data_IF_935350957184
#
_entry.id   IF_935350957184
#
_cell.length_a   1.000
_cell.length_b   1.000
_cell.length_c   1.000
_cell.angle_alpha   90.00
_cell.angle_beta   90.00
_cell.angle_gamma   90.00
#
_symmetry.space_group_name_H-M   'P 1'
#
loop_
_entity.id
_entity.type
_entity.pdbx_description
1 polymer ?
#
# COMPACT_ATOMS: atom_id res chain seq x y z
N UNK A 1 -41.92 3.45 -29.48
CA UNK A 1 -41.95 2.79 -27.97
C UNK A 1 -40.48 2.12 -28.30
N UNK A 2 -40.29 0.95 -29.00
CA UNK A 2 -38.96 0.69 -29.35
C UNK A 2 -37.47 1.16 -29.10
N UNK A 3 -37.38 2.34 -30.06
CA UNK A 3 -36.37 3.00 -29.53
C UNK A 3 -36.35 3.89 -28.27
N UNK A 4 -37.13 4.37 -27.93
CA UNK A 4 -36.87 4.95 -26.06
C UNK A 4 -36.86 4.01 -25.13
N UNK A 5 -37.13 2.38 -25.10
CA UNK A 5 -36.69 1.43 -24.66
C UNK A 5 -35.29 1.13 -24.50
N UNK A 6 -34.77 1.00 -25.87
CA UNK A 6 -33.23 0.90 -25.83
C UNK A 6 -32.22 1.84 -25.83
N UNK A 7 -33.16 3.36 -25.53
CA UNK A 7 -32.34 4.33 -25.25
C UNK A 7 -31.95 4.12 -23.82
N UNK A 8 -33.23 4.21 -23.21
CA UNK A 8 -33.45 4.18 -22.05
C UNK A 8 -32.32 2.71 -21.56
N UNK A 9 -32.20 1.84 -21.29
CA UNK A 9 -30.79 0.60 -21.76
C UNK A 9 -29.84 1.27 -21.51
N UNK A 10 -29.66 1.52 -22.48
CA UNK A 10 -28.08 2.03 -22.71
C UNK A 10 -27.30 3.03 -22.12
N UNK A 11 -28.44 4.16 -21.77
CA UNK A 11 -27.85 4.98 -20.78
C UNK A 11 -28.12 4.67 -19.41
N UNK A 12 -29.11 4.19 -18.77
CA UNK A 12 -28.85 3.00 -17.56
C UNK A 12 -27.51 2.30 -17.38
N UNK A 13 -27.49 1.68 -18.09
CA UNK A 13 -26.25 0.63 -18.50
C UNK A 13 -25.12 1.66 -18.20
N UNK A 14 -24.46 2.65 -19.23
CA UNK A 14 -23.89 3.68 -19.16
C UNK A 14 -23.27 4.38 -17.69
N UNK A 15 -24.44 4.55 -16.68
CA UNK A 15 -24.30 5.20 -15.94
C UNK A 15 -24.18 4.22 -14.68
N UNK A 16 -24.38 2.98 -14.58
CA UNK A 16 -24.26 1.70 -13.94
C UNK A 16 -22.78 1.32 -13.60
N UNK A 17 -22.36 1.30 -15.18
CA UNK A 17 -21.01 1.28 -15.49
C UNK A 17 -19.89 2.46 -15.01
N UNK A 18 -20.43 3.61 -15.44
CA UNK A 18 -19.80 4.83 -14.74
C UNK A 18 -19.78 4.72 -12.87
N UNK A 19 -20.77 4.41 -12.30
CA UNK A 19 -20.90 4.20 -11.01
C UNK A 19 -19.97 3.28 -10.75
N UNK A 20 -19.97 2.27 -11.23
CA UNK A 20 -18.80 0.70 -10.73
C UNK A 20 -17.55 1.42 -10.67
N UNK A 21 -16.94 1.91 -12.14
CA UNK A 21 -15.65 2.29 -12.24
C UNK A 21 -15.29 3.36 -11.13
N UNK A 22 -16.23 4.27 -10.89
CA UNK A 22 -16.09 5.19 -10.13
C UNK A 22 -15.98 4.54 -8.53
N UNK A 23 -16.38 4.22 -8.53
CA UNK A 23 -16.62 3.20 -6.80
C UNK A 23 -15.27 2.77 -6.79
N UNK A 24 -14.61 1.71 -7.93
CA UNK A 24 -13.27 0.94 -8.06
C UNK A 24 -12.01 1.90 -8.05
N UNK A 25 -12.57 3.19 -8.62
CA UNK A 25 -11.34 4.32 -8.14
C UNK A 25 -11.06 4.56 -7.30
N UNK A 26 -12.27 4.89 -6.48
CA UNK A 26 -12.34 5.59 -5.19
C UNK A 26 -11.68 4.91 -3.93
N UNK A 27 -12.03 3.26 -4.31
CA UNK A 27 -11.70 2.51 -3.11
C UNK A 27 -9.72 2.18 -3.34
N UNK A 28 -9.33 2.36 -4.66
CA UNK A 28 -7.76 2.26 -4.93
C UNK A 28 -6.92 3.79 -4.10
N UNK A 29 -8.15 4.32 -4.82
CA UNK A 29 -7.36 5.90 -4.01
C UNK A 29 -7.07 6.20 -2.71
N UNK A 30 -7.97 5.48 -1.83
CA UNK A 30 -8.76 5.83 -0.15
C UNK A 30 -7.30 4.15 0.74
N UNK A 31 -7.24 3.34 -0.48
CA UNK A 31 -5.96 2.31 -0.02
C UNK A 31 -4.77 2.73 -0.21
N UNK A 32 -4.52 3.80 -1.44
CA UNK A 32 -3.13 4.49 -1.75
C UNK A 32 -3.28 5.73 -0.30
N UNK A 33 -3.70 6.34 -0.27
CA UNK A 33 -3.93 7.33 0.66
C UNK A 33 -3.56 6.65 1.98
N UNK A 34 -4.66 5.86 2.81
CA UNK A 34 -3.92 5.20 3.62
C UNK A 34 -2.61 4.59 4.14
N UNK A 35 -2.28 3.85 2.71
CA UNK A 35 -0.75 3.50 2.33
C UNK A 35 0.41 4.92 2.55
N UNK A 36 -0.08 5.57 2.09
CA UNK A 36 1.15 6.77 2.31
C UNK A 36 0.60 7.77 3.11
N UNK A 37 -0.03 7.35 3.91
CA UNK A 37 0.14 8.32 5.50
C UNK A 37 0.45 7.34 6.53
N UNK A 38 0.14 6.16 6.16
CA UNK A 38 1.14 4.93 7.17
C UNK A 38 2.53 4.93 6.62
N UNK A 39 2.85 5.56 5.65
CA UNK A 39 4.03 5.54 5.22
C UNK A 39 5.04 6.36 6.31
N UNK A 40 3.82 8.10 5.69
CA UNK A 40 4.43 9.25 6.17
C UNK A 40 4.45 9.16 7.78
N UNK A 41 3.36 8.85 8.51
CA UNK A 41 3.40 8.34 10.01
C UNK A 41 4.84 7.70 10.09
N UNK A 42 5.12 6.66 9.70
CA UNK A 42 6.49 5.59 9.84
C UNK A 42 7.89 6.21 9.22
N UNK A 43 7.55 7.17 8.11
CA UNK A 43 8.69 8.18 8.06
C UNK A 43 9.13 9.41 8.93
N UNK A 44 7.82 9.97 9.30
CA UNK A 44 8.04 10.77 10.20
C UNK A 44 8.57 10.57 11.73
N UNK A 45 8.37 9.46 11.89
CA UNK A 45 9.15 8.61 13.16
C UNK A 45 10.36 8.24 12.74
N UNK A 46 11.58 9.04 13.10
CA UNK A 46 12.96 8.68 12.32
C UNK A 46 13.31 7.07 13.21
N UNK A 47 12.25 6.26 13.42
CA UNK A 47 12.55 4.72 13.53
C UNK A 47 13.26 3.98 12.96
N UNK A 48 14.32 2.92 13.29
CA UNK A 48 14.39 2.11 12.03
C UNK A 48 13.66 1.13 12.51
N UNK A 49 13.66 0.20 11.38
CA UNK A 49 12.77 -0.95 11.80
C UNK A 49 13.83 -1.93 10.91
N UNK A 50 13.92 -2.92 11.90
CA UNK A 50 14.61 -4.14 11.69
C UNK A 50 13.49 -5.32 11.80
N UNK A 51 13.14 -6.16 11.32
CA UNK A 51 12.42 -7.62 11.23
C UNK A 51 13.28 -8.69 11.23
N UNK A 52 12.66 -9.66 12.39
CA UNK A 52 14.09 -10.48 12.61
C UNK A 52 12.82 -12.26 12.44
N UNK A 53 13.74 -13.24 12.18
CA UNK A 53 13.14 -14.41 12.29
C UNK A 53 12.78 -14.86 13.73
N UNK A 54 12.49 -16.15 13.94
CA UNK A 54 11.99 -16.85 15.09
C UNK A 54 13.10 -17.09 16.14
N UNK A 55 14.09 -16.78 15.19
CA UNK A 55 15.84 -17.19 16.33
C UNK A 55 16.10 -15.61 16.20
N UNK A 56 15.80 -14.75 16.05
CA UNK A 56 16.06 -13.62 15.92
C UNK A 56 17.14 -13.09 15.11
N UNK A 57 17.45 -13.70 14.43
CA UNK A 57 18.38 -13.23 12.81
C UNK A 57 17.47 -12.30 12.18
N UNK A 58 17.79 -11.22 12.11
CA UNK A 58 17.76 -10.06 10.72
C UNK A 58 17.14 -10.83 9.76
N UNK A 59 16.39 -10.44 9.06
CA UNK A 59 15.62 -10.66 7.59
C UNK A 59 15.36 -9.27 6.79
N UNK A 60 14.61 -8.28 7.55
CA UNK A 60 15.45 -6.99 6.60
C UNK A 60 15.14 -5.96 7.65
N UNK A 61 15.67 -4.83 6.55
CA UNK A 61 16.18 -3.69 7.48
C UNK A 61 15.96 -2.42 6.83
N UNK A 62 15.04 -1.02 7.43
CA UNK A 62 14.78 0.14 6.36
C UNK A 62 15.77 0.85 6.27
N UNK A 63 15.66 1.94 5.39
CA UNK A 63 16.83 2.58 5.32
C UNK A 63 17.12 3.80 6.65
N UNK A 64 16.09 3.76 7.45
CA UNK A 64 16.60 4.28 8.47
C UNK A 64 17.53 3.51 9.67
N UNK A 65 17.37 2.27 9.51
CA UNK A 65 17.38 1.34 10.22
C UNK A 65 19.09 0.81 10.15
N UNK A 66 19.75 0.93 8.43
CA UNK A 66 20.68 1.07 7.92
C UNK A 66 21.41 2.49 8.64
N UNK A 67 21.10 3.38 8.08
CA UNK A 67 21.68 4.61 9.03
C UNK A 67 21.64 4.55 10.23
N UNK A 68 20.90 4.17 11.13
CA UNK A 68 20.99 4.03 12.81
C UNK A 68 22.47 3.07 12.70
N UNK A 69 22.69 2.14 12.61
CA UNK A 69 22.89 1.02 12.80
C UNK A 69 24.42 0.92 11.64
N UNK A 70 24.54 1.39 11.09
CA UNK A 70 25.92 1.49 10.03
C UNK A 70 25.79 0.27 9.31
N UNK A 71 24.84 -0.75 9.34
CA UNK A 71 24.84 -1.84 8.57
C UNK A 71 23.75 -1.85 7.29
N UNK A 72 24.15 -2.13 6.33
CA UNK A 72 23.16 -2.74 5.18
C UNK A 72 22.38 -2.95 5.69
N UNK A 73 21.11 -3.96 4.83
CA UNK A 73 19.97 -4.98 5.00
C UNK A 73 20.86 -5.72 4.21
N UNK A 74 21.55 -6.06 3.45
CA UNK A 74 22.42 -7.32 2.59
C UNK A 74 23.60 -7.71 3.84
N UNK A 75 23.86 -6.72 4.48
CA UNK A 75 25.00 -7.22 5.94
C UNK A 75 24.35 -7.50 7.16
N UNK A 76 23.33 -7.43 7.34
CA UNK A 76 22.58 -7.39 8.58
C UNK A 76 22.14 -9.12 8.58
N UNK A 77 21.41 -9.30 7.10
CA UNK A 77 20.76 -10.31 7.11
C UNK A 77 21.55 -11.57 7.62
N UNK A 78 20.18 -12.55 8.26
CA UNK A 78 20.87 -13.68 8.75
C UNK A 78 21.68 -13.41 9.96
N UNK A 79 21.87 -12.15 10.66
CA UNK A 79 22.60 -12.14 12.19
C UNK A 79 21.67 -12.00 12.96
N UNK A 80 22.05 -12.36 14.36
CA UNK A 80 21.37 -12.59 15.55
C UNK A 80 21.27 -11.16 16.04
N UNK A 81 19.99 -10.54 16.16
CA UNK A 81 20.18 -9.30 17.00
C UNK A 81 20.48 -9.06 18.20
N UNK A 82 20.84 -10.59 19.11
CA UNK A 82 20.97 -10.77 20.44
C UNK A 82 22.96 -11.61 20.46
#
# INVERSE_FOLDING_TARGET
MLFLATAAIIICFGEALRRALKRCQTVEEAAREQAERMRTTFASIGDGVIATDRDGRVTTMNAVAEALTGWTNEEAAGIPLT
#
